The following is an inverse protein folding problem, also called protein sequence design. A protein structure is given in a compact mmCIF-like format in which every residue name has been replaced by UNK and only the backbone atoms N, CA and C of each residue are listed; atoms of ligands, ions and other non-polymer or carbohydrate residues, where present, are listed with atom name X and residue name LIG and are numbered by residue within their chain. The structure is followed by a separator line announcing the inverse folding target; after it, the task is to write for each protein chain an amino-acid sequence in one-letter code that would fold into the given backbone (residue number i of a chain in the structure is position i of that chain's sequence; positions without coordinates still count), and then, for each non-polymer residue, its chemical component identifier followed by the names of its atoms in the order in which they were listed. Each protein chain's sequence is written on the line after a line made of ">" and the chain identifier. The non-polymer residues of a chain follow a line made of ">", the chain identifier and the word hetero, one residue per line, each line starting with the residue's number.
data_IF_450345583563
#
_entry.id   IF_450345583563
#
_cell.length_a   1.000
_cell.length_b   1.000
_cell.length_c   1.000
_cell.angle_alpha   90.00
_cell.angle_beta   90.00
_cell.angle_gamma   90.00
#
_symmetry.space_group_name_H-M   'P 1'
#
loop_
_entity.id
_entity.type
_entity.pdbx_description
1 polymer ?
#
# COMPACT_ATOMS: atom_id res chain seq x y z
N UNK A 1 34.21 -2.68 12.48
CA UNK A 1 35.79 -2.80 11.90
C UNK A 1 35.51 -3.65 10.61
N UNK A 2 35.16 -5.01 10.68
CA UNK A 2 34.41 -6.41 10.76
C UNK A 2 33.27 -6.44 9.23
N UNK A 3 32.43 -5.60 9.84
CA UNK A 3 31.46 -5.78 8.46
C UNK A 3 31.80 -4.83 7.66
N UNK A 4 32.20 -3.52 8.04
CA UNK A 4 32.84 -2.29 6.90
C UNK A 4 34.28 -2.92 6.17
N UNK A 5 34.86 -4.35 6.64
CA UNK A 5 36.06 -4.78 5.81
C UNK A 5 35.41 -6.03 5.09
N UNK A 6 34.01 -6.01 4.78
CA UNK A 6 33.68 -7.57 4.29
C UNK A 6 34.34 -8.62 4.81
N UNK A 7 34.76 -8.89 6.61
CA UNK A 7 35.18 -9.72 7.06
C UNK A 7 34.30 -10.88 7.80
N UNK A 8 33.95 -11.84 7.89
CA UNK A 8 33.38 -12.67 9.57
C UNK A 8 33.99 -12.58 10.40
N UNK A 9 33.51 -12.35 11.34
CA UNK A 9 34.16 -12.83 12.54
C UNK A 9 34.87 -14.09 13.14
N UNK A 10 35.57 -14.50 13.56
CA UNK A 10 36.19 -15.67 13.92
C UNK A 10 35.71 -15.77 14.75
N UNK A 11 34.86 -17.10 15.13
CA UNK A 11 34.06 -17.72 16.17
C UNK A 11 35.01 -17.43 17.71
N UNK A 12 36.34 -18.06 17.56
CA UNK A 12 37.15 -17.47 19.19
C UNK A 12 37.13 -15.65 19.76
N UNK A 13 36.95 -14.98 18.28
CA UNK A 13 37.18 -13.58 18.97
C UNK A 13 35.62 -13.40 19.09
N UNK A 14 34.28 -13.98 19.11
CA UNK A 14 33.02 -13.72 19.00
C UNK A 14 33.33 -14.31 20.69
N UNK A 15 33.62 -15.82 21.52
CA UNK A 15 33.57 -16.25 22.63
C UNK A 15 34.31 -15.28 23.42
N UNK A 16 35.58 -14.60 22.86
CA UNK A 16 36.26 -13.89 23.59
C UNK A 16 35.58 -13.06 24.41
N UNK A 17 34.78 -11.85 23.12
CA UNK A 17 33.60 -10.96 23.47
C UNK A 17 32.68 -11.16 24.24
N UNK A 18 31.99 -12.78 24.35
CA UNK A 18 30.99 -13.26 24.94
C UNK A 18 31.48 -13.43 26.30
N UNK A 19 32.58 -14.11 26.66
CA UNK A 19 33.29 -14.08 28.13
C UNK A 19 33.34 -12.47 28.87
N UNK A 20 33.49 -11.60 28.11
CA UNK A 20 33.83 -10.43 29.00
C UNK A 20 32.07 -10.38 29.68
N UNK A 21 32.11 -9.45 31.17
CA UNK A 21 31.07 -9.32 32.08
C UNK A 21 30.77 -7.99 31.56
N UNK A 22 31.21 -7.41 31.10
CA UNK A 22 30.74 -5.60 30.53
C UNK A 22 29.88 -5.95 30.67
N UNK A 23 28.29 -5.28 30.87
CA UNK A 23 27.41 -4.65 30.39
C UNK A 23 27.48 -3.00 30.05
N UNK A 24 26.91 -2.07 28.75
CA UNK A 24 27.13 -0.94 28.87
C UNK A 24 26.18 0.00 29.82
N UNK A 25 26.57 0.92 30.08
CA UNK A 25 25.82 1.78 31.02
C UNK A 25 24.56 2.40 30.31
N UNK A 26 23.24 2.37 31.29
CA UNK A 26 22.58 3.15 30.49
C UNK A 26 22.16 4.37 30.93
N UNK A 27 22.06 5.38 29.95
CA UNK A 27 22.45 5.18 28.75
C UNK A 27 23.93 4.78 28.20
N UNK A 28 23.81 4.56 27.22
CA UNK A 28 24.89 4.16 26.48
C UNK A 28 25.84 5.41 26.64
N UNK A 29 27.15 4.96 26.24
CA UNK A 29 28.16 6.22 25.65
C UNK A 29 27.84 6.60 23.96
N UNK A 30 28.59 7.76 24.16
CA UNK A 30 28.20 8.37 22.66
C UNK A 30 28.80 7.39 21.60
N UNK A 31 29.77 6.95 21.73
CA UNK A 31 31.02 6.00 21.03
C UNK A 31 30.20 5.05 20.68
N UNK A 32 29.40 4.04 22.03
CA UNK A 32 28.99 2.92 21.79
C UNK A 32 27.51 3.24 20.51
N UNK A 33 26.94 3.99 20.63
CA UNK A 33 26.04 4.24 19.78
C UNK A 33 26.40 4.51 18.16
N UNK A 34 27.19 5.01 18.33
CA UNK A 34 27.70 5.51 17.07
C UNK A 34 28.55 4.30 16.23
N UNK A 35 28.99 3.48 16.84
CA UNK A 35 29.83 1.97 16.51
C UNK A 35 28.72 1.19 15.87
N UNK A 36 27.28 1.21 16.92
CA UNK A 36 26.19 0.35 16.39
C UNK A 36 25.85 1.74 15.29
N UNK A 37 25.51 2.58 15.12
CA UNK A 37 25.68 2.88 13.72
C UNK A 37 26.21 2.35 12.93
N UNK A 38 27.47 2.72 13.01
CA UNK A 38 28.30 2.28 12.00
C UNK A 38 28.36 0.68 11.53
N UNK A 39 28.00 -0.11 12.46
CA UNK A 39 27.98 -1.39 11.80
C UNK A 39 26.13 -1.57 11.41
N UNK A 40 25.32 -0.94 11.47
CA UNK A 40 23.84 -1.01 10.81
C UNK A 40 23.96 -0.08 9.33
N UNK A 41 24.82 0.52 9.26
CA UNK A 41 25.43 1.73 7.60
C UNK A 41 26.80 0.79 7.17
N UNK A 42 26.50 -0.40 7.01
CA UNK A 42 27.87 -1.11 6.66
C UNK A 42 27.64 -1.83 5.80
N UNK A 43 26.07 -1.89 5.31
CA UNK A 43 25.19 -2.70 4.34
C UNK A 43 25.12 -4.38 4.58
N UNK A 44 25.64 -5.47 3.28
CA UNK A 44 24.96 -6.73 3.58
C UNK A 44 26.05 -7.23 4.37
N UNK A 45 27.35 -6.64 4.58
CA UNK A 45 28.44 -7.36 5.42
C UNK A 45 27.95 -7.02 6.69
N UNK A 46 26.86 -6.50 7.28
CA UNK A 46 26.64 -6.46 8.64
C UNK A 46 25.44 -7.98 9.06
N UNK A 47 25.42 -8.52 8.15
CA UNK A 47 24.25 -9.60 8.32
C UNK A 47 25.29 -10.57 9.04
N UNK A 48 26.42 -10.99 8.77
CA UNK A 48 27.31 -11.98 9.08
C UNK A 48 27.61 -11.51 10.09
N UNK A 49 28.35 -10.57 10.60
CA UNK A 49 28.53 -10.25 11.43
C UNK A 49 27.38 -10.10 12.70
N UNK A 50 26.78 -9.99 12.34
CA UNK A 50 25.27 -9.62 13.91
C UNK A 50 25.15 -10.75 13.65
N UNK A 51 24.99 -12.10 12.98
CA UNK A 51 24.64 -13.18 13.64
C UNK A 51 25.61 -13.96 14.17
N UNK A 52 27.15 -13.78 13.64
CA UNK A 52 28.05 -14.00 14.88
C UNK A 52 28.03 -13.51 16.17
N UNK A 53 27.63 -12.21 16.54
CA UNK A 53 27.32 -11.63 17.53
C UNK A 53 26.22 -11.98 18.23
N UNK A 54 25.01 -12.08 17.39
CA UNK A 54 24.14 -12.90 18.24
C UNK A 54 24.55 -14.60 18.83
N UNK A 55 24.62 -15.45 17.81
CA UNK A 55 25.07 -16.66 18.05
C UNK A 55 25.82 -16.85 19.44
N UNK A 56 27.06 -15.79 19.58
CA UNK A 56 27.57 -15.88 21.26
C UNK A 56 26.70 -14.75 22.29
N UNK A 57 25.14 -14.40 22.06
CA UNK A 57 24.00 -13.87 23.12
C UNK A 57 24.62 -12.34 23.39
N UNK A 58 25.55 -11.97 21.99
CA UNK A 58 25.83 -10.61 22.51
C UNK A 58 24.96 -9.20 22.02
N UNK A 59 24.07 -10.02 20.89
CA UNK A 59 22.92 -8.60 20.71
C UNK A 59 21.94 -8.54 21.58
N UNK A 60 21.36 -9.78 22.02
CA UNK A 60 20.62 -9.83 23.55
C UNK A 60 20.96 -9.43 24.65
N UNK A 61 22.12 -9.53 25.07
CA UNK A 61 22.63 -8.38 26.49
C UNK A 61 22.42 -7.83 25.79
N UNK A 62 23.16 -7.06 24.53
CA UNK A 62 23.25 -5.28 24.61
C UNK A 62 21.54 -4.66 24.37
N UNK A 63 20.49 -5.64 23.70
CA UNK A 63 19.53 -5.24 23.46
C UNK A 63 18.15 -6.23 23.83
N UNK A 64 17.75 -6.13 25.43
CA UNK A 64 17.18 -7.24 26.04
C UNK A 64 15.99 -7.62 24.99
N UNK A 65 15.03 -6.48 24.58
CA UNK A 65 14.10 -7.26 23.69
C UNK A 65 14.25 -7.21 22.21
N UNK A 66 14.72 -7.80 21.95
CA UNK A 66 15.68 -8.73 20.77
C UNK A 66 14.78 -10.33 20.94
N UNK A 67 15.72 -10.54 22.17
CA UNK A 67 14.82 -12.28 22.52
C UNK A 67 13.57 -12.44 22.11
N UNK A 68 12.55 -11.53 22.18
CA UNK A 68 11.58 -11.57 21.71
C UNK A 68 11.22 -12.21 20.16
N UNK A 69 11.86 -11.15 19.67
CA UNK A 69 11.79 -11.51 17.87
C UNK A 69 12.97 -12.69 17.36
N UNK A 70 13.88 -12.71 17.98
CA UNK A 70 14.42 -13.92 17.65
C UNK A 70 14.29 -15.26 17.24
N UNK A 71 14.95 -15.68 16.41
CA UNK A 71 14.47 -16.28 15.30
C UNK A 71 12.60 -16.92 15.23
N UNK A 72 12.21 -15.57 15.35
CA UNK A 72 10.44 -15.65 14.89
C UNK A 72 10.06 -15.58 13.75
N UNK A 73 9.03 -16.96 13.50
CA UNK A 73 8.49 -16.95 12.10
C UNK A 73 7.47 -15.82 11.84
N UNK A 74 7.55 -14.98 10.58
CA UNK A 74 6.99 -13.83 10.14
C UNK A 74 5.45 -14.55 9.83
N UNK A 75 4.61 -13.89 9.94
CA UNK A 75 2.81 -14.53 9.82
C UNK A 75 2.06 -14.28 8.45
N UNK A 76 3.07 -13.74 7.65
CA UNK A 76 3.07 -13.42 6.50
C UNK A 76 3.69 -13.71 4.96
N UNK A 77 2.50 -14.77 4.08
CA UNK A 77 3.39 -15.38 2.88
C UNK A 77 5.00 -14.77 2.30
N UNK A 78 4.73 -13.27 2.25
CA UNK A 78 5.40 -12.37 1.45
C UNK A 78 7.18 -12.09 2.09
N UNK A 79 7.26 -12.68 3.43
CA UNK A 79 8.29 -12.15 4.11
C UNK A 79 9.38 -13.61 3.85
N UNK A 80 10.49 -13.18 3.37
CA UNK A 80 11.63 -14.36 3.44
C UNK A 80 11.96 -14.79 4.69
N UNK A 81 12.68 -14.22 5.69
CA UNK A 81 12.92 -13.96 6.90
C UNK A 81 12.29 -14.03 7.89
N UNK A 82 12.92 -14.23 9.06
CA UNK A 82 12.66 -14.11 10.29
C UNK A 82 12.25 -13.02 10.68
N UNK A 83 11.83 -12.89 11.67
CA UNK A 83 11.60 -11.35 12.57
C UNK A 83 13.09 -10.15 12.63
N UNK A 84 13.83 -11.33 13.41
CA UNK A 84 14.87 -11.01 13.27
C UNK A 84 15.92 -10.31 12.50
N UNK A 85 16.31 -11.57 11.19
CA UNK A 85 16.74 -11.63 10.47
C UNK A 85 16.37 -10.56 9.81
N UNK A 86 14.74 -10.15 9.33
CA UNK A 86 13.79 -9.07 8.67
C UNK A 86 14.59 -7.57 8.96
N UNK A 87 14.84 -7.83 10.28
CA UNK A 87 14.81 -6.61 11.13
C UNK A 87 16.50 -5.98 10.34
N UNK A 88 17.52 -6.82 10.42
CA UNK A 88 18.85 -6.95 10.14
C UNK A 88 18.68 -6.27 8.38
N UNK A 89 18.23 -6.75 7.77
CA UNK A 89 17.86 -6.38 6.37
C UNK A 89 17.24 -5.65 5.67
N UNK A 90 16.07 -4.86 6.57
CA UNK A 90 15.48 -3.58 6.67
C UNK A 90 16.62 -2.60 7.19
N UNK A 91 17.52 -2.42 8.07
CA UNK A 91 18.82 -1.79 8.37
C UNK A 91 19.68 -1.70 7.15
N UNK A 92 20.49 -2.94 6.74
CA UNK A 92 21.11 -3.29 4.92
C UNK A 92 20.57 -2.47 3.79
N UNK A 93 19.24 -2.01 3.86
CA UNK A 93 18.61 -1.52 2.74
C UNK A 93 18.58 0.02 3.32
N UNK A 94 18.05 0.50 4.55
CA UNK A 94 18.27 1.61 4.88
C UNK A 94 19.76 2.14 4.76
N UNK A 95 20.73 1.08 4.71
CA UNK A 95 22.06 2.02 4.56
C UNK A 95 22.16 2.51 2.93
N UNK A 96 21.43 2.06 2.01
CA UNK A 96 21.60 2.24 0.53
C UNK A 96 21.22 3.47 0.85
N UNK A 97 20.42 4.05 1.60
CA UNK A 97 19.41 5.18 1.49
C UNK A 97 19.47 6.32 2.62
N UNK A 98 20.62 6.33 3.13
CA UNK A 98 21.26 7.10 4.36
C UNK A 98 21.65 8.42 3.26
N UNK A 99 21.91 8.83 2.61
CA UNK A 99 21.97 9.96 1.24
C UNK A 99 20.78 10.46 0.87
N UNK A 100 19.95 10.12 0.83
CA UNK A 100 18.43 10.69 0.63
C UNK A 100 17.79 11.12 2.14
N UNK A 101 18.34 11.34 3.13
CA UNK A 101 17.97 11.82 4.43
C UNK A 101 18.50 12.49 5.16
N UNK A 102 18.47 13.31 6.30
CA UNK A 102 18.74 14.72 6.78
C UNK A 102 20.15 13.91 8.30
N UNK A 103 18.96 12.64 8.79
CA UNK A 103 19.30 12.15 9.64
C UNK A 103 19.51 10.46 9.87
N UNK A 104 20.35 10.37 8.97
CA UNK A 104 20.91 8.16 8.75
C UNK A 104 21.01 7.83 9.68
N UNK A 105 20.90 8.55 10.70
CA UNK A 105 21.73 7.62 12.54
C UNK A 105 20.33 7.09 12.88
N UNK A 106 18.80 7.96 12.50
CA UNK A 106 17.60 7.74 13.29
C UNK A 106 16.62 6.83 12.11
N UNK A 107 17.68 7.15 10.98
CA UNK A 107 17.09 5.89 10.18
C UNK A 107 16.99 4.70 10.15
N UNK A 108 18.95 4.05 10.36
CA UNK A 108 19.19 2.72 10.57
C UNK A 108 18.72 2.06 11.95
N UNK A 109 18.31 3.24 13.28
CA UNK A 109 17.99 2.57 14.13
C UNK A 109 16.23 2.29 14.42
N UNK A 110 15.43 3.30 13.59
CA UNK A 110 14.11 2.90 13.47
C UNK A 110 14.29 1.47 12.16
N UNK A 111 14.99 1.27 11.00
CA UNK A 111 14.76 -0.06 10.50
C UNK A 111 15.34 -0.95 11.37
N UNK A 112 16.26 -1.05 12.57
CA UNK A 112 16.26 -1.63 13.57
C UNK A 112 14.98 -2.38 14.39
N UNK A 113 14.31 -1.47 14.93
CA UNK A 113 13.62 -1.47 15.55
C UNK A 113 11.71 -1.20 14.96
N UNK A 114 11.56 -1.47 14.09
CA UNK A 114 10.10 -1.06 13.53
C UNK A 114 9.37 -2.24 13.40
N UNK A 115 9.90 -3.52 13.80
CA UNK A 115 9.06 -4.72 14.22
C UNK A 115 9.21 -5.52 15.16
N UNK A 116 9.99 -4.71 15.88
CA UNK A 116 10.06 -5.31 17.09
C UNK A 116 8.85 -5.88 18.44
N UNK A 117 7.77 -4.81 18.18
CA UNK A 117 6.50 -5.15 18.89
C UNK A 117 5.99 -6.06 18.42
N UNK A 118 6.03 -7.03 17.14
CA UNK A 118 5.78 -8.54 16.62
C UNK A 118 6.17 -9.65 17.87
N UNK A 119 6.98 -9.77 18.72
CA UNK A 119 7.39 -10.08 19.96
C UNK A 119 5.75 -10.29 21.24
N UNK A 120 5.57 -9.05 21.17
CA UNK A 120 4.41 -8.89 21.99
C UNK A 120 2.80 -9.18 21.84
N UNK A 121 1.70 -9.49 22.44
CA UNK A 121 0.08 -9.35 22.06
C UNK A 121 -0.02 -8.26 22.04
N UNK A 122 -1.03 -8.01 21.14
CA UNK A 122 -2.09 -6.76 20.72
C UNK A 122 -1.18 -6.28 19.29
N UNK A 123 -1.83 -5.21 18.77
CA UNK A 123 -1.22 -3.99 18.05
C UNK A 123 0.57 -3.77 18.13
N UNK A 124 1.10 -4.38 17.00
CA UNK A 124 2.44 -4.57 16.69
C UNK A 124 3.22 -3.32 16.72
N UNK A 125 2.71 -2.44 16.00
CA UNK A 125 3.01 -0.72 15.63
C UNK A 125 2.93 0.21 17.25
N UNK A 126 1.49 -0.34 17.86
CA UNK A 126 1.41 0.50 19.06
C UNK A 126 2.73 0.15 20.58
N UNK A 127 2.74 -1.73 20.32
CA UNK A 127 3.40 -2.29 21.07
C UNK A 127 5.14 -1.63 20.92
N UNK A 128 5.49 -1.81 19.89
CA UNK A 128 6.48 -1.41 19.04
C UNK A 128 7.09 0.15 19.40
N UNK A 129 6.04 1.06 19.30
CA UNK A 129 6.16 2.52 19.90
C UNK A 129 7.13 2.72 21.43
N UNK A 130 6.20 2.04 22.43
CA UNK A 130 6.89 2.03 23.38
C UNK A 130 8.14 1.75 23.67
N UNK A 131 8.47 0.35 23.18
CA UNK A 131 9.52 -0.64 23.01
C UNK A 131 10.80 -0.06 22.41
N UNK A 132 10.39 0.81 21.03
CA UNK A 132 11.53 1.50 20.29
C UNK A 132 11.68 2.60 21.25
N UNK A 133 11.28 3.68 22.09
CA UNK A 133 11.65 4.59 22.82
C UNK A 133 12.21 4.30 24.20
N UNK A 134 11.92 3.16 24.88
CA UNK A 134 13.29 2.60 25.77
C UNK A 134 14.55 2.23 25.55
N UNK A 135 14.30 1.48 24.03
CA UNK A 135 15.68 1.00 23.15
C UNK A 135 16.22 2.29 22.76
N UNK A 136 15.54 3.17 22.41
CA UNK A 136 16.31 4.67 22.11
C UNK A 136 17.00 5.18 23.00
N UNK A 137 16.35 5.64 24.11
CA UNK A 137 16.73 5.57 25.28
C UNK A 137 17.88 4.97 26.14
N UNK A 138 17.80 3.82 26.26
CA UNK A 138 19.22 2.81 26.69
C UNK A 138 20.05 2.94 25.36
N UNK A 139 19.70 3.22 24.43
CA UNK A 139 21.18 3.89 23.22
C UNK A 139 21.96 4.80 23.47
N UNK A 140 20.93 5.66 24.58
CA UNK A 140 21.17 6.98 24.87
C UNK A 140 21.10 7.92 23.89
N UNK A 141 19.77 8.29 22.88
CA UNK A 141 19.36 8.89 22.09
C UNK A 141 18.52 9.96 23.29
N UNK A 142 18.60 11.47 22.81
CA UNK A 142 18.01 12.60 23.47
C UNK A 142 16.63 12.13 23.09
N UNK A 143 15.55 13.14 24.19
CA UNK A 143 14.08 12.74 24.50
C UNK A 143 13.53 13.06 22.63
N UNK A 144 14.23 14.42 21.98
CA UNK A 144 13.39 14.75 20.26
C UNK A 144 14.08 13.30 19.37
N UNK A 145 14.80 13.07 19.43
CA UNK A 145 15.25 11.93 18.72
C UNK A 145 14.41 10.48 19.15
N UNK A 146 13.92 10.16 20.24
CA UNK A 146 13.57 9.15 20.42
C UNK A 146 12.01 9.76 20.85
N UNK A 147 11.52 10.62 20.43
CA UNK A 147 10.26 10.83 19.64
C UNK A 147 10.21 10.71 18.54
N UNK A 148 10.89 10.94 17.89
CA UNK A 148 10.62 10.46 16.39
C UNK A 148 11.06 9.22 16.34
N UNK A 149 12.35 8.52 16.16
CA UNK A 149 11.93 6.80 16.64
C UNK A 149 10.70 5.86 17.13
N UNK A 150 10.07 7.06 18.31
CA UNK A 150 8.83 6.16 18.41
C UNK A 150 7.38 6.62 17.75
N UNK A 151 7.45 7.65 16.67
CA UNK A 151 6.69 7.95 16.35
C UNK A 151 7.06 7.08 14.68
N UNK A 152 8.35 7.08 13.95
CA UNK A 152 8.63 5.92 12.70
C UNK A 152 7.88 4.41 12.97
N UNK A 153 8.37 4.17 14.77
CA UNK A 153 8.23 2.80 14.08
C UNK A 153 6.17 2.45 15.00
N UNK A 154 5.56 3.95 15.51
CA UNK A 154 4.25 3.86 15.65
C UNK A 154 3.66 3.81 14.45
N UNK A 155 4.31 4.67 13.15
CA UNK A 155 3.68 4.77 12.08
C UNK A 155 4.39 4.14 10.89
N UNK A 156 5.14 2.82 11.06
CA UNK A 156 5.97 2.21 9.58
C UNK A 156 5.24 1.72 8.42
N UNK A 157 3.82 1.65 8.88
CA UNK A 157 2.57 0.76 7.81
C UNK A 157 2.25 2.12 7.28
N UNK A 158 1.98 3.44 8.09
CA UNK A 158 1.10 4.34 7.48
C UNK A 158 1.10 5.00 5.90
N UNK A 159 2.45 4.71 5.61
CA UNK A 159 2.63 5.29 3.96
C UNK A 159 2.01 4.58 3.08
N UNK A 160 2.75 3.06 3.04
CA UNK A 160 2.37 2.31 2.44
C UNK A 160 0.53 1.69 2.36
N UNK A 161 0.44 1.47 3.44
CA UNK A 161 -1.32 1.30 3.57
C UNK A 161 -2.33 2.47 3.28
N UNK A 162 -1.66 3.80 3.35
CA UNK A 162 -2.44 5.13 3.09
C UNK A 162 -2.27 5.36 1.38
N UNK A 163 -1.11 5.21 0.83
CA UNK A 163 -1.35 5.03 -0.33
C UNK A 163 -1.68 3.89 -1.49
N UNK A 164 -1.93 2.51 -0.68
CA UNK A 164 -2.72 1.89 -1.29
C UNK A 164 -4.12 1.68 -1.67
N UNK A 165 -4.63 2.23 -0.28
CA UNK A 165 -5.77 2.15 0.00
C UNK A 165 -7.06 3.48 0.25
N UNK A 166 -6.17 4.24 0.48
CA UNK A 166 -6.78 5.51 0.15
C UNK A 166 -7.10 6.63 -1.42
N UNK A 167 -8.07 7.88 -1.16
CA UNK A 167 -7.45 8.46 -2.53
C UNK A 167 -6.55 9.57 -1.93
N UNK A 168 -5.45 9.86 -2.88
CA UNK A 168 -4.94 10.81 -2.28
C UNK A 168 -4.91 11.85 -3.07
N UNK A 169 -6.34 12.18 -3.68
CA UNK A 169 -6.81 13.00 -4.17
C UNK A 169 -7.70 14.02 -2.89
N UNK A 170 -7.90 13.01 -1.48
CA UNK A 170 -8.78 13.66 -0.57
C UNK A 170 -7.63 14.43 0.57
N UNK A 171 -8.26 15.74 0.84
CA UNK A 171 -7.69 16.28 1.81
C UNK A 171 -7.52 15.78 3.22
N UNK A 172 -8.41 15.41 3.62
CA UNK A 172 -8.45 14.64 4.77
C UNK A 172 -7.41 13.30 4.92
N UNK A 173 -6.90 12.54 3.56
CA UNK A 173 -6.17 11.74 3.60
C UNK A 173 -4.98 12.09 3.77
N UNK A 174 -4.36 13.32 3.39
CA UNK A 174 -2.85 13.73 3.78
C UNK A 174 -2.95 14.84 5.03
N UNK A 175 -3.92 15.40 5.53
CA UNK A 175 -4.10 15.69 6.62
C UNK A 175 -3.81 14.64 8.03
N UNK A 176 -4.62 13.44 7.53
CA UNK A 176 -4.03 12.32 8.42
C UNK A 176 -2.47 11.85 8.43
N UNK A 177 -2.21 11.94 7.53
CA UNK A 177 -0.68 11.40 7.56
C UNK A 177 0.33 13.27 7.90
N UNK A 178 -0.19 14.27 7.50
CA UNK A 178 0.43 15.10 8.75
C UNK A 178 0.25 15.47 10.08
N UNK A 179 -0.88 15.22 10.31
CA UNK A 179 -1.24 15.06 11.66
C UNK A 179 -0.22 14.13 12.62
N UNK A 180 0.23 12.69 11.86
CA UNK A 180 0.30 11.71 12.06
C UNK A 180 2.11 12.05 12.47
N UNK A 181 2.49 12.20 11.51
CA UNK A 181 4.27 12.81 11.34
C UNK A 181 4.39 14.12 12.01
N UNK A 182 3.69 14.93 12.05
CA UNK A 182 3.39 16.51 12.38
C UNK A 182 5.22 16.91 11.77
N UNK A 183 6.21 16.77 11.57
CA UNK A 183 7.24 17.87 10.79
C UNK A 183 7.85 17.02 9.28
N UNK A 184 8.41 17.59 8.86
CA UNK A 184 9.16 17.39 7.36
C UNK A 184 10.52 15.92 7.99
N UNK A 185 11.15 16.48 8.75
CA UNK A 185 12.05 15.59 8.82
C UNK A 185 11.27 14.08 9.22
N UNK A 186 10.14 13.64 10.41
CA UNK A 186 9.77 12.75 10.59
C UNK A 186 9.18 12.00 9.41
N UNK A 187 8.44 12.99 8.59
CA UNK A 187 7.96 12.11 7.18
C UNK A 187 8.77 11.61 5.94
N UNK A 188 10.38 12.35 5.85
CA UNK A 188 11.55 11.94 5.28
C UNK A 188 11.92 10.70 5.71
N UNK A 189 12.21 10.33 6.88
CA UNK A 189 12.96 9.52 7.54
C UNK A 189 11.76 8.13 6.83
N UNK A 190 10.09 8.16 7.36
CA UNK A 190 9.50 7.42 7.28
C UNK A 190 9.28 7.13 6.14
N UNK A 191 9.53 7.70 5.05
CA UNK A 191 9.44 7.75 3.61
C UNK A 191 10.66 6.52 2.77
N UNK A 192 11.36 6.67 3.86
CA UNK A 192 12.60 5.91 3.57
C UNK A 192 12.60 4.62 4.37
N UNK A 193 12.46 5.10 5.37
CA UNK A 193 11.70 3.41 6.05
C UNK A 193 11.15 2.63 5.54
N UNK A 194 9.63 3.06 4.89
CA UNK A 194 8.54 2.29 4.46
C UNK A 194 9.54 1.71 3.03
N UNK A 195 10.25 2.09 2.23
CA UNK A 195 11.44 1.76 0.82
C UNK A 195 11.71 0.75 1.93
N UNK A 196 12.71 0.79 2.85
CA UNK A 196 13.81 -0.01 3.25
C UNK A 196 12.84 -1.27 3.53
N UNK A 197 11.92 -1.69 4.34
CA UNK A 197 11.11 -2.45 4.86
C UNK A 197 10.55 -3.28 3.61
N UNK A 198 9.92 -2.78 2.64
CA UNK A 198 9.12 -3.29 1.52
C UNK A 198 10.41 -4.31 1.04
N UNK A 199 11.29 -3.49 0.58
CA UNK A 199 12.63 -3.96 -0.41
C UNK A 199 13.45 -5.26 0.27
N UNK A 200 13.11 -5.15 2.31
CA UNK A 200 13.39 -6.37 3.24
C UNK A 200 12.77 -7.39 2.90
N UNK A 201 11.33 -7.13 2.63
CA UNK A 201 10.64 -8.24 2.61
C UNK A 201 10.65 -8.93 0.97
N UNK A 202 10.61 -8.04 0.44
CA UNK A 202 11.15 -8.92 -1.44
C UNK A 202 10.27 -8.01 -2.42
N UNK A 203 11.26 -8.36 -3.66
CA UNK A 203 10.63 -7.54 -5.28
C UNK A 203 9.04 -7.31 -5.38
N UNK A 204 8.47 -8.40 -5.03
CA UNK A 204 7.00 -8.30 -4.80
C UNK A 204 6.24 -7.40 -3.61
N UNK A 205 6.93 -7.00 -2.93
CA UNK A 205 6.61 -6.27 -1.87
C UNK A 205 6.35 -4.87 -2.41
N UNK A 206 7.83 -4.26 -2.81
CA UNK A 206 8.22 -3.05 -3.38
C UNK A 206 8.12 -3.10 -5.17
N UNK A 207 7.24 -2.37 -5.82
CA UNK A 207 6.37 -1.89 -7.10
C UNK A 207 7.27 -1.23 -7.47
N UNK A 208 7.67 -0.52 -8.29
CA UNK A 208 7.62 1.01 -8.98
C UNK A 208 6.48 1.49 -9.01
N UNK A 209 4.60 0.93 -8.86
CA UNK A 209 3.78 0.99 -9.04
C UNK A 209 3.78 1.78 -7.30
N UNK A 210 3.84 0.84 -6.55
CA UNK A 210 3.72 0.99 -4.96
C UNK A 210 4.42 2.24 -4.86
N UNK A 211 5.90 2.68 -5.24
CA UNK A 211 6.76 3.70 -5.44
C UNK A 211 6.26 5.05 -5.23
N UNK A 212 5.72 5.15 -6.91
CA UNK A 212 5.00 6.03 -7.21
C UNK A 212 3.80 6.83 -6.81
N UNK A 213 3.19 6.00 -5.70
CA UNK A 213 2.07 6.42 -4.84
C UNK A 213 2.33 6.59 -3.73
N UNK A 214 3.35 6.16 -3.23
CA UNK A 214 4.03 6.78 -2.01
C UNK A 214 4.50 7.64 -2.11
N UNK A 215 5.31 8.02 -3.30
CA UNK A 215 6.32 9.36 -3.56
C UNK A 215 4.90 10.77 -3.73
N UNK A 216 4.00 10.15 -4.57
CA UNK A 216 2.87 11.13 -4.47
C UNK A 216 2.24 11.62 -3.31
N UNK A 217 2.01 10.75 -2.06
CA UNK A 217 1.17 11.08 -0.90
C UNK A 217 2.39 11.67 -0.34
N UNK A 218 3.64 11.36 -0.36
CA UNK A 218 4.59 12.14 0.41
C UNK A 218 4.59 13.58 0.12
N UNK A 219 4.94 13.66 -1.06
CA UNK A 219 5.02 15.36 -1.88
C UNK A 219 3.64 15.97 -1.68
N UNK A 220 2.54 15.68 -1.54
CA UNK A 220 1.14 16.18 -1.00
C UNK A 220 1.14 16.55 0.71
N UNK A 221 1.61 15.18 1.18
CA UNK A 221 2.06 15.72 2.84
C UNK A 221 2.61 16.64 2.59
N UNK A 222 4.20 16.38 2.54
CA UNK A 222 5.17 17.63 2.75
C UNK A 222 4.69 19.29 2.22
N UNK A 223 3.50 18.93 1.34
CA UNK A 223 3.29 20.51 0.81
C UNK A 223 2.55 20.83 2.47
N UNK A 224 1.70 20.31 2.30
CA UNK A 224 0.34 20.36 4.15
C UNK A 224 1.29 20.68 4.77
N UNK A 225 2.25 19.99 5.22
CA UNK A 225 2.95 20.48 5.99
C UNK A 225 3.89 21.79 6.58
N UNK A 226 4.89 22.42 4.92
CA UNK A 226 5.09 24.17 4.85
C UNK A 226 3.87 24.79 5.23
N UNK A 227 2.86 24.56 4.44
CA UNK A 227 1.67 25.44 4.00
C UNK A 227 0.68 25.80 5.48
N UNK A 228 1.12 25.17 6.65
CA UNK A 228 0.94 25.19 8.07
C UNK A 228 -0.68 25.05 8.36
N UNK A 229 -1.44 24.98 7.14
CA UNK A 229 -3.07 24.10 6.67
C UNK A 229 -2.79 23.04 5.70
N UNK A 230 -3.84 22.60 5.33
CA UNK A 230 -3.93 21.67 3.92
C UNK A 230 -4.10 23.28 3.24
N UNK A 231 -3.87 23.25 1.87
CA UNK A 231 -4.51 24.18 1.30
C UNK A 231 -5.91 24.05 0.95
N UNK A 232 -6.51 25.45 0.66
CA UNK A 232 -8.15 25.36 0.45
C UNK A 232 -8.06 24.31 -0.62
N UNK A 233 -9.40 23.55 -0.62
CA UNK A 233 -9.68 22.44 -1.60
C UNK A 233 -9.60 23.07 -2.86
N UNK A 234 -8.46 23.50 -3.48
CA UNK A 234 -8.41 23.59 -4.85
C UNK A 234 -9.07 22.75 -5.77
N UNK A 235 -9.88 22.95 -6.48
CA UNK A 235 -11.21 21.96 -7.15
C UNK A 235 -10.21 21.02 -7.70
N UNK A 236 -10.56 19.48 -7.40
CA UNK A 236 -9.33 18.14 -7.74
C UNK A 236 -8.97 19.31 -9.05
N UNK A 237 -7.77 18.75 -9.34
CA UNK A 237 -7.00 19.23 -10.34
C UNK A 237 -7.46 18.32 -11.42
N UNK A 238 -8.02 19.98 -12.98
CA UNK A 238 -8.79 19.00 -14.07
C UNK A 238 -8.37 17.97 -14.81
N UNK A 239 -9.01 17.79 -15.43
CA UNK A 239 -8.44 16.05 -16.33
C UNK A 239 -7.18 16.60 -17.05
N UNK A 240 -6.36 15.52 -17.09
CA UNK A 240 -5.16 16.08 -17.92
C UNK A 240 -5.45 16.47 -19.22
N UNK A 241 -4.41 17.19 -20.49
CA UNK A 241 -4.87 17.34 -21.56
C UNK A 241 -5.30 16.41 -22.27
N UNK A 242 -3.94 15.22 -22.19
CA UNK A 242 -4.99 14.07 -22.67
C UNK A 242 -6.44 13.02 -22.18
N UNK A 243 -6.25 13.01 -21.01
CA UNK A 243 -8.06 12.67 -20.70
C UNK A 243 -9.38 13.54 -21.38
N UNK A 244 -9.25 14.79 -21.48
CA UNK A 244 -9.74 15.95 -22.01
C UNK A 244 -9.91 15.59 -24.01
N UNK A 245 -8.74 15.21 -24.37
CA UNK A 245 -8.96 15.00 -25.95
C UNK A 245 -9.76 13.35 -25.42
N UNK A 246 -9.36 12.46 -25.07
CA UNK A 246 -9.92 11.51 -25.08
C UNK A 246 -11.51 11.77 -24.94
N UNK A 247 -11.83 12.91 -24.12
CA UNK A 247 -13.44 12.97 -23.85
C UNK A 247 -13.99 13.45 -24.95
N UNK A 248 -13.19 14.35 -25.79
CA UNK A 248 -14.16 15.08 -27.26
C UNK A 248 -13.92 14.02 -27.88
N UNK A 249 -13.28 12.81 -27.99
CA UNK A 249 -13.20 12.12 -28.86
C UNK A 249 -14.63 11.04 -28.73
N UNK A 250 -14.89 10.56 -27.18
CA UNK A 250 -15.75 9.82 -26.66
C UNK A 250 -16.81 10.73 -27.24
N UNK A 251 -17.44 12.07 -26.98
CA UNK A 251 -18.44 12.75 -27.47
C UNK A 251 -19.05 12.94 -28.69
N UNK A 252 -17.70 12.75 -29.68
CA UNK A 252 -17.72 13.03 -31.00
C UNK A 252 -18.12 11.65 -31.50
N UNK A 253 -17.66 10.13 -30.98
CA UNK A 253 -18.36 8.81 -31.30
C UNK A 253 -19.01 8.21 -30.74
N UNK A 254 -19.67 9.26 -29.85
CA UNK A 254 -21.03 8.94 -28.98
C UNK A 254 -21.08 7.31 -28.26
N UNK A 255 -19.13 7.04 -28.19
CA UNK A 255 -19.16 5.21 -27.83
C UNK A 255 -17.93 5.72 -26.79
N UNK A 256 -17.12 4.72 -26.23
CA UNK A 256 -16.46 4.41 -25.68
C UNK A 256 -15.32 4.61 -26.33
N UNK A 257 -14.14 5.51 -25.13
CA UNK A 257 -12.77 5.82 -26.28
C UNK A 257 -11.65 5.43 -25.22
N UNK A 258 -10.70 4.34 -25.50
CA UNK A 258 -9.79 5.01 -24.43
C UNK A 258 -8.21 4.36 -24.83
N UNK A 259 -7.55 4.68 -23.43
CA UNK A 259 -6.12 4.94 -23.92
C UNK A 259 -5.01 4.25 -22.98
N UNK A 260 -4.34 3.20 -22.90
CA UNK A 260 -3.38 2.37 -22.06
C UNK A 260 -1.88 3.33 -21.76
N UNK A 261 -1.32 3.23 -21.13
CA UNK A 261 -0.39 4.18 -21.11
C UNK A 261 0.31 3.22 -19.47
N UNK A 262 1.51 2.77 -20.01
CA UNK A 262 2.71 2.59 -19.08
C UNK A 262 3.06 3.83 -18.61
N UNK A 263 2.79 3.83 -17.25
CA UNK A 263 3.44 4.94 -16.53
C UNK A 263 5.52 4.69 -16.17
N UNK A 264 6.15 5.94 -16.56
CA UNK A 264 7.49 5.69 -16.81
C UNK A 264 7.52 5.49 -15.10
N UNK A 265 8.78 4.95 -14.72
CA UNK A 265 9.44 4.70 -13.68
C UNK A 265 10.54 6.39 -13.29
N UNK A 266 9.94 7.03 -12.66
CA UNK A 266 10.77 8.02 -12.05
C UNK A 266 11.62 7.84 -11.06
N UNK A 267 12.23 6.83 -11.38
CA UNK A 267 13.76 5.91 -10.58
C UNK A 267 14.79 6.57 -10.93
N UNK A 268 15.70 7.30 -10.58
CA UNK A 268 17.07 8.11 -10.54
C UNK A 268 17.54 6.62 -10.09
N UNK A 269 17.51 5.75 -10.09
CA UNK A 269 18.08 4.98 -9.18
C UNK A 269 19.75 4.51 -10.03
N UNK A 270 20.51 3.56 -9.96
CA UNK A 270 21.27 3.03 -11.19
C UNK A 270 21.00 1.78 -11.93
N UNK A 271 20.31 1.73 -13.25
CA UNK A 271 20.63 1.00 -13.99
C UNK A 271 21.04 -0.53 -13.40
N UNK A 272 20.31 -1.55 -13.30
CA UNK A 272 20.36 -2.58 -12.85
C UNK A 272 20.93 -3.69 -14.53
N UNK A 273 22.27 -3.87 -14.16
CA UNK A 273 22.78 -4.74 -15.39
C UNK A 273 21.86 -6.55 -15.67
N UNK A 274 20.59 -6.78 -15.44
CA UNK A 274 19.70 -7.81 -15.55
C UNK A 274 18.99 -7.45 -17.08
N UNK A 275 18.94 -8.53 -17.71
CA UNK A 275 18.65 -8.33 -18.71
C UNK A 275 16.96 -9.18 -19.11
N UNK A 276 16.32 -8.51 -18.31
CA UNK A 276 14.81 -8.97 -18.10
C UNK A 276 14.36 -7.62 -18.38
N UNK A 277 13.83 -7.72 -19.87
CA UNK A 277 12.84 -6.13 -19.79
C UNK A 277 11.89 -6.14 -18.99
N UNK A 278 12.10 -5.36 -18.24
CA UNK A 278 10.76 -4.29 -17.15
C UNK A 278 9.44 -4.55 -17.85
N UNK A 279 8.82 -5.69 -17.00
CA UNK A 279 7.19 -5.83 -17.09
C UNK A 279 6.89 -4.58 -16.86
N UNK A 280 5.61 -4.30 -17.60
CA UNK A 280 5.12 -2.55 -17.37
C UNK A 280 4.04 -3.05 -15.69
N UNK A 281 4.65 -2.77 -14.85
CA UNK A 281 3.94 -3.15 -13.12
C UNK A 281 3.44 -1.55 -13.06
N UNK A 282 2.30 -1.83 -13.25
CA UNK A 282 1.49 -0.65 -13.76
C UNK A 282 0.90 0.09 -15.08
N UNK A 283 -0.32 -0.26 -15.18
CA UNK A 283 -0.87 0.67 -16.54
C UNK A 283 -1.87 1.83 -16.11
N UNK A 284 -1.86 2.77 -16.35
CA UNK A 284 -2.76 3.93 -16.67
C UNK A 284 -3.93 3.53 -17.93
N UNK A 285 -5.27 2.96 -17.18
CA UNK A 285 -6.25 2.93 -18.50
C UNK A 285 -7.14 4.24 -17.94
N UNK A 286 -7.02 5.10 -19.22
CA UNK A 286 -8.33 6.01 -19.24
C UNK A 286 -9.14 5.58 -19.90
N UNK A 287 -10.51 5.84 -19.79
CA UNK A 287 -12.02 5.23 -20.62
C UNK A 287 -12.40 6.75 -20.31
N UNK A 288 -13.22 6.76 -21.61
CA UNK A 288 -14.27 8.30 -21.97
C UNK A 288 -15.27 7.99 -22.24
N UNK A 289 -16.57 7.87 -21.88
CA UNK A 289 -17.43 7.72 -22.55
C UNK A 289 -18.67 8.45 -22.23
N UNK A 290 -20.11 8.83 -23.04
CA UNK A 290 -21.21 9.42 -22.65
C UNK A 290 -21.63 8.13 -20.68
N UNK A 291 -21.95 9.37 -20.32
CA UNK A 291 -22.96 9.10 -19.17
C UNK A 291 -24.15 8.36 -19.21
N UNK A 292 -24.03 7.03 -18.80
CA UNK A 292 -24.81 6.43 -19.35
C UNK A 292 -25.10 5.18 -17.66
N UNK A 293 -26.27 4.16 -17.65
CA UNK A 293 -26.15 3.56 -16.46
C UNK A 293 -24.91 2.21 -17.04
N UNK A 294 -24.97 1.73 -16.00
CA UNK A 294 -24.03 0.11 -15.69
C UNK A 294 -22.38 0.48 -16.60
N UNK A 295 -21.82 1.49 -16.59
CA UNK A 295 -20.63 1.94 -16.86
C UNK A 295 -19.68 1.56 -15.51
N UNK A 296 -19.65 1.83 -14.45
CA UNK A 296 -18.08 0.86 -13.24
C UNK A 296 -18.21 -0.54 -13.56
N UNK A 297 -19.63 -1.41 -13.30
CA UNK A 297 -19.95 -2.58 -13.91
C UNK A 297 -18.57 -2.87 -14.98
N UNK A 298 -19.29 -2.25 -16.12
CA UNK A 298 -18.91 -2.78 -17.37
C UNK A 298 -18.17 -3.04 -17.65
N UNK A 299 -16.87 -1.57 -17.27
CA UNK A 299 -15.67 -1.67 -17.08
C UNK A 299 -14.76 -2.76 -16.28
N UNK A 300 -15.32 -2.69 -14.89
CA UNK A 300 -14.50 -3.65 -14.18
C UNK A 300 -15.21 -4.66 -14.15
N UNK A 301 -15.97 -4.97 -14.90
CA UNK A 301 -16.69 -6.85 -15.33
C UNK A 301 -15.16 -7.46 -16.82
N UNK A 302 -15.18 -5.86 -17.91
CA UNK A 302 -14.44 -6.32 -18.44
C UNK A 302 -12.79 -6.35 -18.32
N UNK A 303 -12.38 -5.39 -17.64
CA UNK A 303 -11.24 -5.75 -16.67
C UNK A 303 -11.12 -7.12 -16.08
N UNK A 304 -11.49 -7.74 -15.50
CA UNK A 304 -11.68 -9.39 -14.40
C UNK A 304 -11.83 -10.10 -16.01
N UNK A 305 -12.39 -10.27 -16.68
CA UNK A 305 -12.29 -10.85 -18.03
C UNK A 305 -11.24 -11.13 -18.96
N UNK A 306 -10.36 -10.12 -19.04
CA UNK A 306 -8.78 -9.88 -19.75
C UNK A 306 -8.12 -10.25 -18.68
N UNK A 307 -8.53 -10.68 -16.96
CA UNK A 307 -7.35 -10.79 -16.06
C UNK A 307 -6.63 -9.59 -15.99
N UNK A 308 -6.80 -8.67 -15.31
CA UNK A 308 -6.57 -7.43 -14.79
C UNK A 308 -6.96 -7.23 -14.02
N UNK A 309 -6.13 -7.12 -12.90
CA UNK A 309 -5.81 -6.71 -11.76
C UNK A 309 -6.49 -5.42 -11.48
N UNK A 310 -7.20 -4.77 -10.84
CA UNK A 310 -7.39 -3.46 -10.47
C UNK A 310 -7.04 -2.78 -9.28
N UNK A 311 -6.22 -1.94 -9.25
CA UNK A 311 -5.95 -1.55 -8.15
C UNK A 311 -6.33 -0.18 -7.54
N UNK A 312 -6.94 1.17 -8.39
CA UNK A 312 -7.68 2.14 -8.06
C UNK A 312 -8.48 2.45 -9.56
N UNK A 313 -9.36 2.78 -9.55
CA UNK A 313 -10.63 3.32 -9.88
C UNK A 313 -11.11 4.74 -9.58
N UNK A 314 -10.95 5.77 -10.55
CA UNK A 314 -11.21 7.83 -9.97
C UNK A 314 -12.51 7.47 -10.89
N UNK A 315 -13.58 8.02 -10.80
CA UNK A 315 -14.79 8.41 -11.97
C UNK A 315 -14.71 10.12 -11.55
N UNK A 316 -15.16 10.74 -13.06
CA UNK A 316 -15.49 12.13 -12.77
C UNK A 316 -16.15 12.27 -14.20
N UNK A 317 -17.48 13.33 -13.77
CA UNK A 317 -17.97 13.38 -15.06
C UNK A 317 -17.47 15.16 -15.62
N UNK A 318 -17.28 15.05 -17.13
CA UNK A 318 -16.96 16.44 -16.99
C UNK A 318 -18.04 16.69 -18.65
N UNK A 319 -17.69 18.03 -18.88
CA UNK A 319 -18.65 18.86 -19.88
C UNK A 319 -17.40 19.59 -20.92
N UNK A 320 -16.60 18.58 -21.92
CA UNK A 320 -15.15 18.89 -22.58
C UNK A 320 -15.40 19.93 -23.38
N UNK A 321 -17.06 20.11 -24.01
CA UNK A 321 -17.10 21.36 -24.98
C UNK A 321 -18.12 22.24 -24.84
N UNK A 322 -19.22 21.71 -23.69
CA UNK A 322 -20.47 22.66 -22.96
C UNK A 322 -21.97 21.95 -24.31
N UNK A 323 -21.21 20.60 -23.91
CA UNK A 323 -22.63 19.77 -25.22
C UNK A 323 -23.01 18.39 -24.80
N UNK A 324 -22.77 18.38 -23.82
CA UNK A 324 -23.22 16.80 -22.87
C UNK A 324 -22.15 16.67 -21.84
N UNK A 325 -22.46 15.46 -20.66
CA UNK A 325 -21.51 15.22 -19.68
C UNK A 325 -21.10 13.93 -20.40
N UNK A 326 -19.10 13.69 -20.01
CA UNK A 326 -18.88 12.29 -20.26
C UNK A 326 -18.38 11.79 -19.05
N UNK A 327 -18.67 10.44 -18.90
CA UNK A 327 -17.26 10.45 -17.69
C UNK A 327 -16.16 9.98 -18.63
N UNK A 328 -15.38 10.39 -17.28
CA UNK A 328 -13.82 9.86 -17.36
C UNK A 328 -13.63 9.30 -16.59
N UNK A 329 -13.14 8.14 -16.51
CA UNK A 329 -12.28 6.57 -15.65
C UNK A 329 -10.77 6.66 -15.92
N UNK A 330 -10.12 6.79 -14.56
CA UNK A 330 -8.88 6.53 -14.41
C UNK A 330 -8.50 5.41 -13.47
N UNK A 331 -8.59 3.85 -14.35
CA UNK A 331 -8.15 2.96 -13.68
C UNK A 331 -6.64 2.66 -14.07
N UNK A 332 -5.77 2.28 -12.63
CA UNK A 332 -4.45 1.52 -12.30
C UNK A 332 -5.36 0.12 -12.51
N UNK A 333 -4.59 -0.29 -13.39
CA UNK A 333 -3.94 -2.06 -13.64
C UNK A 333 -2.82 -2.43 -13.73
N UNK A 334 -2.92 -3.97 -13.49
CA UNK A 334 -1.74 -4.74 -13.89
C UNK A 334 -2.38 -6.20 -14.51
N UNK A 335 -1.38 -6.44 -15.32
CA UNK A 335 -1.56 -7.84 -15.59
C UNK A 335 -1.57 -9.21 -14.66
N UNK A 336 -2.07 -9.91 -14.69
CA UNK A 336 -2.37 -11.12 -13.46
C UNK A 336 -1.38 -12.10 -14.00
N UNK A 337 -1.52 -12.18 -15.40
CA UNK A 337 -0.17 -13.26 -16.41
C UNK A 337 0.07 -12.09 -17.80
N UNK A 338 1.34 -12.26 -17.96
CA UNK A 338 1.38 -12.57 -19.35
C UNK A 338 1.42 -10.76 -19.86
N UNK A 339 1.26 -10.66 -20.68
CA UNK A 339 1.12 -9.13 -21.73
C UNK A 339 -0.14 -8.25 -21.09
N UNK A 340 -0.55 -7.40 -21.75
CA UNK A 340 -1.45 -6.32 -21.59
C UNK A 340 -2.11 -6.63 -22.99
N UNK A 341 -3.45 -6.83 -22.48
CA UNK A 341 -4.21 -7.40 -23.58
C UNK A 341 -4.07 -5.82 -24.70
N UNK A 342 -4.36 -6.24 -26.12
CA UNK A 342 -4.78 -4.50 -26.95
C UNK A 342 -5.80 -4.06 -26.77
N UNK A 343 -5.53 -2.83 -26.83
CA UNK A 343 -6.63 -1.63 -26.17
C UNK A 343 -7.68 -1.77 -27.19
N UNK A 344 -7.67 -2.43 -28.42
CA UNK A 344 -9.04 -2.04 -29.27
C UNK A 344 -10.15 -3.54 -28.48
N UNK A 345 -8.74 -4.65 -28.36
CA UNK A 345 -9.64 -5.97 -27.91
C UNK A 345 -10.72 -5.07 -26.48
N UNK A 346 -10.09 -4.68 -25.86
CA UNK A 346 -10.94 -3.77 -24.73
C UNK A 346 -11.65 -3.61 -24.89
N UNK A 347 -12.15 -2.12 -25.82
CA UNK A 347 -12.98 -1.57 -26.24
C UNK A 347 -13.79 -2.25 -26.75
N UNK A 348 -13.70 -3.28 -27.64
CA UNK A 348 -14.59 -4.14 -28.41
C UNK A 348 -15.68 -4.79 -27.20
N UNK A 349 -15.02 -5.21 -26.32
CA UNK A 349 -15.66 -6.09 -25.38
C UNK A 349 -16.52 -5.30 -24.06
N UNK A 350 -15.60 -3.70 -24.33
CA UNK A 350 -16.48 -2.80 -23.11
C UNK A 350 -17.37 -1.92 -24.32
N UNK A 351 -18.01 -2.12 -25.60
CA UNK A 351 -19.07 -1.89 -25.94
C UNK A 351 -19.73 -2.64 -26.65
N UNK A 352 -19.62 -4.31 -26.23
CA UNK A 352 -20.88 -5.45 -26.22
C UNK A 352 -20.94 -5.32 -24.85
N UNK A 353 -20.54 -4.82 -23.57
CA UNK A 353 -21.05 -4.86 -22.39
C UNK A 353 -22.11 -3.63 -22.26
N UNK A 354 -21.77 -2.71 -22.95
CA UNK A 354 -22.25 -1.82 -22.45
C UNK A 354 -23.77 -1.67 -23.23
N UNK A 355 -24.03 -2.61 -24.63
CA UNK A 355 -25.01 -3.03 -25.05
C UNK A 355 -25.65 -4.07 -24.55
N UNK A 356 -25.03 -4.54 -23.74
CA UNK A 356 -26.19 -6.03 -22.87
C UNK A 356 -25.28 -7.38 -23.92
N UNK A 357 -25.11 -7.27 -24.75
CA UNK A 357 -24.60 -8.33 -25.77
C UNK A 357 -23.24 -9.23 -25.60
N UNK A 358 -22.97 -8.98 -24.28
CA UNK A 358 -21.72 -9.80 -23.46
C UNK A 358 -22.39 -9.93 -22.14
N UNK A 359 -22.26 -11.44 -21.96
CA UNK A 359 -22.82 -11.88 -20.64
C UNK A 359 -21.59 -11.71 -19.72
N UNK A 360 -21.21 -10.80 -19.02
CA UNK A 360 -20.06 -10.76 -18.00
C UNK A 360 -20.86 -11.60 -16.71
N UNK A 361 -21.67 -11.51 -16.74
CA UNK A 361 -22.46 -12.48 -15.28
C UNK A 361 -21.64 -13.75 -15.71
N UNK A 362 -22.33 -14.34 -16.48
CA UNK A 362 -22.05 -15.65 -16.42
C UNK A 362 -20.77 -16.22 -16.69
N UNK A 363 -20.19 -15.26 -17.58
CA UNK A 363 -18.75 -15.92 -18.13
C UNK A 363 -17.82 -15.37 -16.69
N UNK A 364 -18.05 -14.33 -15.89
CA UNK A 364 -17.32 -14.46 -14.38
C UNK A 364 -17.81 -15.78 -13.79
N UNK A 365 -19.20 -16.02 -13.95
CA UNK A 365 -19.91 -17.39 -12.87
C UNK A 365 -18.80 -18.60 -13.33
N UNK A 366 -18.83 -18.76 -14.46
CA UNK A 366 -18.08 -20.11 -15.16
C UNK A 366 -16.62 -19.82 -14.67
N UNK A 367 -16.05 -19.01 -14.90
CA UNK A 367 -14.62 -18.48 -14.24
C UNK A 367 -14.72 -19.11 -12.69
N UNK A 368 -15.14 -18.14 -11.75
CA UNK A 368 -15.26 -18.71 -10.67
C UNK A 368 -15.23 -20.02 -10.59
N UNK A 369 -16.22 -20.88 -10.83
CA UNK A 369 -16.38 -21.98 -10.60
C UNK A 369 -15.06 -22.99 -11.42
N UNK A 370 -14.17 -22.36 -12.47
CA UNK A 370 -13.63 -23.04 -12.88
C UNK A 370 -12.16 -23.35 -11.57
N UNK A 371 -12.27 -22.06 -10.81
CA UNK A 371 -10.99 -21.58 -9.77
C UNK A 371 -11.28 -22.20 -8.58
N UNK A 372 -12.49 -22.68 -8.25
CA UNK A 372 -12.96 -23.30 -6.94
C UNK A 372 -12.29 -24.80 -6.86
N UNK A 373 -11.35 -24.49 -5.68
CA UNK A 373 -10.74 -25.33 -5.43
C UNK A 373 -11.40 -27.01 -4.85
N UNK A 374 -11.34 -27.99 -4.84
CA UNK A 374 -12.40 -29.23 -3.87
C UNK A 374 -11.89 -29.09 -2.69
N UNK A 375 -13.46 -28.82 -2.21
CA UNK A 375 -13.02 -29.10 -0.40
C UNK A 375 -12.39 -30.02 0.39
N UNK A 376 -11.46 -29.06 0.89
CA UNK A 376 -10.86 -29.52 2.08
C UNK A 376 -10.42 -28.24 2.97
N UNK A 377 -11.26 -26.89 2.54
CA UNK A 377 -10.88 -25.93 3.76
C UNK A 377 -12.09 -25.30 4.07
N UNK A 378 -12.43 -24.68 5.56
CA UNK A 378 -13.18 -24.35 5.79
C UNK A 378 -14.38 -23.23 4.84
N UNK A 379 -15.23 -22.83 4.82
CA UNK A 379 -15.51 -21.92 3.70
C UNK A 379 -14.98 -20.12 4.60
N UNK A 380 -14.93 -19.68 3.67
CA UNK A 380 -14.67 -18.01 3.83
C UNK A 380 -15.56 -17.41 4.86
N UNK A 381 -15.14 -16.67 5.76
CA UNK A 381 -16.51 -15.70 6.75
C UNK A 381 -17.09 -15.21 5.28
N UNK A 382 -17.82 -14.87 5.88
CA UNK A 382 -18.85 -13.68 5.34
C UNK A 382 -18.25 -12.37 5.05
N UNK A 383 -18.90 -11.75 4.15
CA UNK A 383 -18.15 -10.92 3.75
C UNK A 383 -18.78 -9.24 4.94
N UNK A 384 -17.91 -8.50 5.04
CA UNK A 384 -18.12 -7.46 5.44
C UNK A 384 -17.68 -5.72 5.00
N UNK A 385 -19.17 -5.13 5.54
CA UNK A 385 -18.94 -3.84 4.73
C UNK A 385 -19.34 -2.63 6.00
N UNK A 386 -18.54 -1.82 6.05
CA UNK A 386 -17.93 -0.54 7.21
C UNK A 386 -18.17 0.73 6.27
N UNK A 387 -18.50 1.67 7.31
CA UNK A 387 -18.60 3.14 6.95
C UNK A 387 -17.42 3.50 8.03
N UNK A 388 -16.53 4.07 6.92
CA UNK A 388 -15.34 4.66 7.93
C UNK A 388 -15.72 5.66 8.51
N UNK A 389 -15.25 5.90 10.27
CA UNK A 389 -15.76 6.96 10.81
C UNK A 389 -14.81 8.19 10.95
N UNK A 390 -13.70 8.13 10.11
CA UNK A 390 -12.98 9.08 9.52
C UNK A 390 -13.77 9.27 8.54
N UNK A 391 -14.10 10.27 7.99
CA UNK A 391 -15.16 10.91 7.07
C UNK A 391 -14.20 11.54 5.64
N UNK A 392 -13.95 11.30 4.89
CA UNK A 392 -14.06 12.24 3.92
C UNK A 392 -15.12 13.72 3.81
N UNK A 393 -14.80 14.79 3.55
CA UNK A 393 -16.03 15.79 3.60
C UNK A 393 -16.34 16.01 1.97
N UNK A 394 -15.71 15.21 1.06
CA UNK A 394 -16.64 14.84 -0.01
C UNK A 394 -16.75 13.45 -0.36
N UNK A 395 -16.72 12.88 0.26
CA UNK A 395 -17.57 11.35 0.05
C UNK A 395 -17.91 10.85 1.38
N UNK A 396 -19.12 9.87 1.46
CA UNK A 396 -19.18 8.68 2.40
C UNK A 396 -18.19 7.67 1.77
N UNK A 397 -17.52 7.04 2.77
CA UNK A 397 -16.51 6.06 2.83
C UNK A 397 -16.82 4.66 2.93
N UNK A 398 -16.86 3.66 2.21
CA UNK A 398 -17.65 2.36 2.08
C UNK A 398 -16.12 1.38 2.15
N UNK A 399 -15.81 0.55 3.19
CA UNK A 399 -14.83 -0.35 3.46
C UNK A 399 -15.65 -1.82 3.27
N UNK A 400 -14.82 -2.65 2.02
CA UNK A 400 -15.65 -3.91 1.76
C UNK A 400 -14.85 -4.42 2.00
N UNK A 401 -15.27 -5.74 3.21
CA UNK A 401 -13.92 -6.84 3.05
C UNK A 401 -14.52 -8.27 2.71
N UNK A 402 -13.83 -8.53 1.83
CA UNK A 402 -14.74 -10.25 1.07
C UNK A 402 -13.64 -10.95 0.87
N UNK A 403 -13.84 -12.34 0.41
CA UNK A 403 -13.06 -13.33 -0.07
C UNK A 403 -12.85 -12.82 -1.39
N UNK A 404 -11.34 -12.53 -2.22
CA UNK A 404 -11.53 -12.39 -3.51
C UNK A 404 -11.22 -13.17 -4.36
N UNK A 405 -11.84 -12.83 -5.11
CA UNK A 405 -12.83 -13.54 -6.53
C UNK A 405 -12.83 -13.25 -7.35
N UNK A 406 -12.66 -13.66 -8.90
CA UNK A 406 -12.86 -13.12 -10.11
C UNK A 406 -14.15 -12.18 -9.89
N UNK A 407 -14.45 -11.46 -10.58
CA UNK A 407 -15.55 -10.28 -10.69
C UNK A 407 -16.31 -9.93 -9.50
N UNK A 408 -15.33 -9.79 -8.28
CA UNK A 408 -15.87 -8.94 -6.78
C UNK A 408 -15.85 -7.71 -7.61
N UNK A 409 -15.35 -7.10 -7.69
CA UNK A 409 -15.46 -5.64 -8.16
C UNK A 409 -16.62 -5.05 -9.21
N UNK A 410 -17.02 -6.13 -9.95
CA UNK A 410 -18.15 -6.05 -10.96
C UNK A 410 -19.56 -6.41 -10.19
N UNK A 411 -19.54 -7.10 -9.28
CA UNK A 411 -20.86 -7.47 -8.29
C UNK A 411 -20.68 -6.30 -7.63
N UNK A 412 -19.92 -5.53 -6.83
CA UNK A 412 -20.14 -4.15 -5.77
C UNK A 412 -20.17 -3.13 -6.75
N UNK A 413 -19.84 -3.11 -8.02
CA UNK A 413 -20.74 -1.88 -8.75
C UNK A 413 -21.77 -2.02 -9.10
N UNK A 414 -22.29 -3.30 -9.36
CA UNK A 414 -23.61 -3.86 -9.89
C UNK A 414 -25.13 -3.22 -8.56
N UNK A 415 -24.07 -3.62 -7.05
CA UNK A 415 -25.43 -3.03 -6.30
C UNK A 415 -24.72 -2.25 -5.75
N UNK A 416 -23.75 -0.93 -5.87
CA UNK A 416 -24.14 0.41 -5.85
C UNK A 416 -24.58 0.90 -6.75
N UNK A 417 -24.64 0.93 -7.81
CA UNK A 417 -25.91 1.45 -8.97
C UNK A 417 -26.81 1.09 -8.87
N UNK A 418 -27.63 -0.33 -8.26
CA UNK A 418 -28.62 -0.48 -8.10
C UNK A 418 -28.79 0.17 -6.73
N UNK A 419 -27.90 0.33 -5.76
CA UNK A 419 -28.53 1.54 -4.81
C UNK A 419 -28.41 3.18 -5.03
N UNK A 420 -28.60 3.15 -6.36
CA UNK A 420 -28.19 4.84 -7.17
C UNK A 420 -27.65 5.69 -5.90
N UNK A 421 -25.95 5.19 -5.72
CA UNK A 421 -25.17 6.12 -5.11
C UNK A 421 -24.22 6.56 -6.58
N UNK A 422 -23.49 7.15 -6.19
CA UNK A 422 -22.41 7.75 -7.44
C UNK A 422 -20.96 6.88 -6.73
N UNK A 423 -20.13 7.36 -6.98
CA UNK A 423 -18.53 6.15 -6.64
C UNK A 423 -17.91 6.97 -7.26
N UNK A 424 -17.24 8.11 -6.54
CA UNK A 424 -15.97 8.79 -7.13
C UNK A 424 -15.16 8.44 -7.20
N UNK A 425 -14.50 7.52 -6.24
CA UNK A 425 -13.26 6.44 -6.18
C UNK A 425 -13.35 4.76 -5.31
N UNK A 426 -12.70 4.11 -6.20
CA UNK A 426 -12.53 3.20 -5.67
C UNK A 426 -10.74 2.53 -5.73
N UNK A 427 -10.50 1.99 -4.02
CA UNK A 427 -9.52 1.67 -4.12
C UNK A 427 -9.24 0.28 -3.70
N UNK A 428 -8.63 -0.74 -4.52
CA UNK A 428 -8.81 -2.21 -4.58
C UNK A 428 -7.65 -3.03 -3.86
N UNK A 429 -7.51 -3.55 -2.89
CA UNK A 429 -6.39 -3.90 -2.21
C UNK A 429 -6.89 -5.73 -1.88
N UNK A 430 -5.57 -6.82 -2.66
CA UNK A 430 -6.07 -7.92 -2.20
C UNK A 430 -4.96 -8.52 -1.27
N UNK A 431 -5.12 -8.93 -0.34
CA UNK A 431 -4.48 -9.43 1.18
C UNK A 431 -4.48 -11.31 0.93
N UNK A 432 -3.90 -11.33 0.36
CA UNK A 432 -3.64 -13.02 0.54
C UNK A 432 -4.82 -13.51 -0.69
N UNK A 433 -5.96 -14.35 0.71
CA UNK A 433 -7.35 -14.62 0.08
C UNK A 433 -8.19 -13.93 0.04
N UNK A 434 -8.28 -12.72 0.65
CA UNK A 434 -9.35 -11.59 0.70
C UNK A 434 -8.97 -10.41 0.55
N UNK A 435 -9.83 -9.36 -0.44
CA UNK A 435 -10.07 -8.31 -0.92
C UNK A 435 -10.67 -7.11 0.28
N UNK A 436 -9.82 -6.42 0.42
CA UNK A 436 -10.09 -4.87 1.32
C UNK A 436 -10.13 -4.20 0.42
N UNK A 437 -11.07 -3.73 -0.51
CA UNK A 437 -11.96 -2.31 -0.63
C UNK A 437 -12.28 -1.23 -0.74
N UNK A 438 -11.97 0.27 -1.03
CA UNK A 438 -12.76 1.14 -0.23
C UNK A 438 -13.32 2.12 -1.06
N UNK A 439 -14.64 2.12 -0.94
CA UNK A 439 -14.99 3.11 -2.19
C UNK A 439 -15.47 3.90 -1.48
N UNK A 440 -15.16 5.69 -2.59
CA UNK A 440 -15.83 6.76 -1.74
C UNK A 440 -17.37 7.38 -2.72
N UNK A 441 -18.12 7.00 -1.86
CA UNK A 441 -19.37 7.59 -2.41
C UNK A 441 -20.63 8.56 -2.24
N UNK A 442 -20.77 8.94 -3.20
CA UNK A 442 -21.60 10.20 -3.11
C UNK A 442 -23.11 10.39 -3.49
N UNK A 443 -24.29 11.55 -3.54
CA UNK A 443 -25.10 11.16 -3.74
C UNK A 443 -25.29 11.45 -4.88
N UNK A 444 -25.86 11.90 -5.86
CA UNK A 444 -26.15 12.17 -7.38
C UNK A 444 -25.57 13.71 -7.53
N UNK A 445 -26.17 14.42 -6.57
CA UNK A 445 -25.31 16.21 -6.29
C UNK A 445 -23.88 15.77 -5.48
N UNK A 446 -23.16 15.32 -5.63
CA UNK A 446 -21.61 14.94 -4.88
C UNK A 446 -21.68 15.42 -3.75
N UNK A 447 -22.59 15.09 -2.79
CA UNK A 447 -22.47 15.46 -1.27
C UNK A 447 -22.24 14.19 -0.56
N UNK A 448 -21.48 14.09 -0.02
CA UNK A 448 -21.53 12.41 1.36
C UNK A 448 -22.99 12.37 1.35
N UNK A 449 -23.12 10.73 1.84
CA UNK A 449 -24.42 10.62 2.36
C UNK A 449 -24.74 10.73 3.48
N UNK A 450 -26.48 10.98 4.17
CA UNK A 450 -26.48 10.58 5.21
C UNK A 450 -26.01 9.58 6.53
N UNK A 451 -25.64 10.01 7.27
CA UNK A 451 -25.73 8.48 8.22
C UNK A 451 -26.38 7.34 8.05
N UNK A 452 -27.65 7.59 8.09
CA UNK A 452 -28.67 6.76 8.31
C UNK A 452 -28.49 5.93 6.58
N UNK A 453 -28.40 6.75 5.58
CA UNK A 453 -28.53 5.97 4.44
C UNK A 453 -26.99 5.43 4.43
N UNK A 454 -25.60 5.85 4.49
CA UNK A 454 -24.56 4.90 4.60
C UNK A 454 -24.74 3.77 5.20
N UNK A 455 -25.35 3.87 6.39
CA UNK A 455 -25.29 2.38 7.26
C UNK A 455 -26.64 1.46 6.54
N UNK A 456 -27.75 2.30 6.21
CA UNK A 456 -28.54 1.20 5.42
C UNK A 456 -28.13 0.39 3.79
N UNK A 457 -27.21 1.26 2.98
CA UNK A 457 -26.19 0.90 2.38
C UNK A 457 -25.17 -0.58 2.78
N UNK A 458 -24.45 0.34 3.51
CA UNK A 458 -23.45 -1.11 3.83
C UNK A 458 -24.32 -1.96 4.28
N UNK A 459 -25.25 -2.37 4.85
CA UNK A 459 -26.06 -3.68 5.39
C UNK A 459 -26.35 -4.16 4.07
N UNK A 460 -27.22 -3.34 3.07
CA UNK A 460 -27.68 -3.82 1.35
C UNK A 460 -26.48 -4.59 0.81
N UNK A 461 -25.54 -3.66 0.50
CA UNK A 461 -24.53 -4.63 0.09
C UNK A 461 -23.77 -6.15 0.76
N UNK A 462 -23.45 -5.79 2.15
CA UNK A 462 -23.09 -6.68 2.86
C UNK A 462 -24.00 -8.34 2.44
N UNK A 463 -25.57 -8.26 2.42
CA UNK A 463 -26.80 -8.59 1.95
C UNK A 463 -26.66 -9.67 0.76
N UNK A 464 -26.19 -8.56 -0.37
CA UNK A 464 -26.37 -9.03 -1.45
C UNK A 464 -24.84 -9.63 -2.25
N UNK A 465 -23.53 -9.09 -1.66
CA UNK A 465 -21.92 -10.10 -1.06
C UNK A 465 -22.45 -11.54 -0.89
N UNK A 466 -22.84 -11.90 0.19
CA UNK A 466 -23.39 -12.96 0.97
C UNK A 466 -24.63 -14.05 0.27
N UNK A 467 -25.48 -13.07 -0.29
CA UNK A 467 -26.29 -13.95 -1.46
C UNK A 467 -25.27 -14.43 -2.44
N UNK A 468 -24.99 -14.11 -3.07
CA UNK A 468 -24.59 -14.24 -4.71
C UNK A 468 -23.02 -15.49 -4.25
N UNK A 469 -22.71 -15.86 -2.62
CA UNK A 469 -21.55 -16.72 -2.25
C UNK A 469 -22.46 -18.19 -2.18
N UNK A 470 -23.76 -17.61 -1.81
CA UNK A 470 -25.01 -19.26 -1.52
C UNK A 470 -25.52 -19.66 -2.58
N UNK A 471 -25.63 -19.41 -3.95
CA UNK A 471 -26.09 -20.42 -4.66
C UNK A 471 -25.78 -21.75 -5.02
N UNK A 472 -25.30 -22.11 -4.16
CA UNK A 472 -24.65 -23.80 -4.52
C UNK A 472 -25.49 -24.90 -3.92
N UNK A 473 -26.49 -25.00 -3.30
CA UNK A 473 -27.26 -26.05 -2.90
C UNK A 473 -28.78 -26.55 -2.73
N UNK A 474 -28.50 -27.09 -4.44
CA UNK A 474 -30.19 -27.43 -4.61
C UNK A 474 -29.88 -28.72 -5.54
#
# INVERSE_FOLDING_TARGET
>A
AAAAAGLPLALPAVSALAAQPATLPVPWPAEAREQLITLLGAGPDTVPVWEALEAGGLITRLLPDWERVRCRPQRNPVHRWTVDRHLVETAVRASALTRRVRRPDLLLVAALLHDMGKGWPGDHSVAGETIARDMATRIGFNAADTDVLGTLVRHHLLLIETATRRDLGDPATVALVADAVGDPLTLELLHALTEADALATGPAAWSSWRASLVADLVKRVAASLRDGAAPPPEGEPGPSVAAERLAVEAFRTAGPVLALRPRPTDTDGPEREDDAEPEPVGVELVVALPEQPGVLPAVAGVLALHRLAVHSAELRAIDPVGAGQILLLDWRVSAQYGSLPRAERLRADLVRALEGSLDISGRLAEREAAYRRPRRRPGAPPPRVTVAPLGSRLATVLEVRAQDAPGLLYRIGRALEAAGVWVRSAHVSTLGANAVDAFYVTTAEGTPLSEARATELARDLERDLAGAGGSGTG
#
